data_IF_802160623360
#
_entry.id   IF_802160623360
#
_cell.length_a   1.000
_cell.length_b   1.000
_cell.length_c   1.000
_cell.angle_alpha   90.00
_cell.angle_beta   90.00
_cell.angle_gamma   90.00
#
_symmetry.space_group_name_H-M   'P 1'
#
loop_
_entity.id
_entity.type
_entity.pdbx_description
1 polymer ?
#
# COMPACT_ATOMS: atom_id res chain seq x y z
N UNK A 1 -21.64 -5.83 7.88
CA UNK A 1 -20.69 -4.88 8.71
C UNK A 1 -19.37 -4.10 8.60
N UNK A 2 -19.18 -3.33 8.58
CA UNK A 2 -17.57 -2.98 8.40
C UNK A 2 -17.05 -3.25 9.48
N UNK A 3 -16.14 -4.67 9.72
CA UNK A 3 -15.26 -5.01 11.14
C UNK A 3 -14.46 -3.62 11.19
N UNK A 4 -14.71 -3.21 11.87
CA UNK A 4 -13.36 -2.23 13.00
C UNK A 4 -12.25 -2.59 13.43
N UNK A 5 -11.25 -2.57 12.89
CA UNK A 5 -10.06 -2.72 13.65
C UNK A 5 -10.17 -2.65 14.60
N UNK A 6 -8.79 -3.29 15.70
CA UNK A 6 -8.48 -2.92 16.87
C UNK A 6 -7.46 -2.91 16.53
N UNK A 7 -7.11 -1.05 17.98
CA UNK A 7 -5.84 -0.53 17.35
C UNK A 7 -4.24 -1.94 17.13
N UNK A 8 -4.49 -3.00 17.42
CA UNK A 8 -2.88 -4.05 17.17
C UNK A 8 -3.18 -4.47 15.99
N UNK A 9 -4.96 -4.20 15.72
CA UNK A 9 -4.63 -4.85 13.93
C UNK A 9 -4.39 -3.67 13.38
N UNK A 10 -4.87 -2.27 13.27
CA UNK A 10 -4.54 -1.44 13.05
C UNK A 10 -3.17 -0.89 12.74
N UNK A 11 -2.10 -1.40 14.22
CA UNK A 11 -0.74 -1.27 14.03
C UNK A 11 0.04 -2.20 13.45
N UNK A 12 -0.64 -3.45 13.33
CA UNK A 12 0.28 -4.74 12.23
C UNK A 12 -0.42 -4.30 10.93
N UNK A 13 -1.22 -3.77 10.56
CA UNK A 13 -1.28 -3.39 9.36
C UNK A 13 -0.31 -2.40 8.69
N UNK A 14 -0.17 -1.24 9.31
CA UNK A 14 0.65 -0.46 9.09
C UNK A 14 1.90 -1.23 9.12
N UNK A 15 2.82 -1.94 10.53
CA UNK A 15 3.99 -2.51 10.13
C UNK A 15 4.11 -3.36 9.05
N UNK A 16 2.54 -3.76 8.71
CA UNK A 16 3.37 -4.87 7.05
C UNK A 16 3.30 -3.82 6.00
N UNK A 17 2.77 -2.93 6.07
CA UNK A 17 3.17 -1.86 5.26
C UNK A 17 4.89 -1.53 5.07
N UNK A 18 4.65 -0.92 5.93
CA UNK A 18 6.68 -0.81 6.52
C UNK A 18 7.27 -1.98 6.47
N UNK A 19 7.03 -3.14 6.36
CA UNK A 19 8.08 -4.58 6.17
C UNK A 19 7.91 -4.45 5.01
N UNK A 20 7.06 -4.75 3.81
CA UNK A 20 7.47 -4.73 2.88
C UNK A 20 7.88 -3.85 2.18
N UNK A 21 7.79 -2.74 2.51
CA UNK A 21 8.66 -1.41 2.20
C UNK A 21 10.12 -1.10 2.28
N UNK A 22 11.02 -2.48 3.21
CA UNK A 22 12.01 -2.62 3.49
C UNK A 22 12.28 -3.92 2.87
N UNK A 23 11.69 -4.71 2.68
CA UNK A 23 11.34 -6.43 1.82
C UNK A 23 11.99 -6.27 0.77
N UNK A 24 11.68 -5.45 -0.09
CA UNK A 24 11.67 -5.27 -1.60
C UNK A 24 12.43 -4.06 -1.62
N UNK A 25 13.09 -3.08 -1.66
CA UNK A 25 14.45 -2.78 -2.25
C UNK A 25 15.71 -3.85 -1.48
N UNK A 26 15.52 -4.34 -0.33
CA UNK A 26 16.31 -5.25 0.20
C UNK A 26 16.40 -6.71 -0.81
N UNK A 27 15.75 -7.15 -1.12
CA UNK A 27 15.58 -8.63 -2.35
C UNK A 27 15.98 -7.45 -3.70
N UNK A 28 15.53 -6.53 -3.96
CA UNK A 28 16.61 -5.86 -5.79
C UNK A 28 17.96 -5.47 -4.85
N UNK A 29 17.79 -5.33 -3.89
CA UNK A 29 19.88 -4.74 -3.59
C UNK A 29 19.46 -3.18 -4.35
N UNK A 30 18.41 -2.58 -4.35
CA UNK A 30 18.40 -1.12 -5.02
C UNK A 30 17.07 -0.75 -4.47
N UNK A 31 16.47 0.56 -3.83
CA UNK A 31 15.42 1.34 -3.98
C UNK A 31 15.41 2.31 -3.06
N UNK A 32 14.39 2.70 -2.20
CA UNK A 32 14.28 3.93 -1.22
C UNK A 32 13.37 3.36 0.17
N UNK A 33 13.47 2.63 0.42
CA UNK A 33 12.70 2.06 2.04
C UNK A 33 12.39 3.04 3.00
N UNK A 34 13.00 3.89 3.12
CA UNK A 34 12.89 5.36 4.25
C UNK A 34 11.76 5.67 4.01
N UNK A 35 10.85 6.21 2.55
CA UNK A 35 9.64 6.59 2.29
C UNK A 35 8.17 5.97 2.81
N UNK A 36 8.64 4.67 2.11
CA UNK A 36 7.21 3.71 2.00
C UNK A 36 7.12 3.51 4.04
N UNK A 37 8.03 3.03 4.50
CA UNK A 37 8.07 2.99 5.78
C UNK A 37 7.54 3.98 6.60
N UNK A 38 8.06 5.29 6.23
CA UNK A 38 7.38 6.66 7.27
C UNK A 38 5.92 6.86 6.26
N UNK A 39 5.83 6.73 5.12
CA UNK A 39 4.43 6.87 4.94
C UNK A 39 3.39 6.11 5.37
N UNK A 40 3.84 5.16 5.13
CA UNK A 40 2.93 3.36 5.70
C UNK A 40 1.73 4.07 6.87
N UNK A 41 1.79 4.55 7.97
CA UNK A 41 0.24 4.72 8.90
C UNK A 41 -0.75 5.84 7.66
N UNK A 42 -0.11 6.69 6.43
CA UNK A 42 -0.69 7.59 5.57
C UNK A 42 -1.51 6.73 4.61
N UNK A 43 -0.81 5.57 3.61
CA UNK A 43 -1.28 4.57 2.68
C UNK A 43 -2.56 3.75 3.36
N UNK A 44 -2.29 3.30 4.40
CA UNK A 44 -2.95 2.19 5.67
C UNK A 44 -4.58 3.36 5.49
N UNK A 45 -4.39 4.61 5.97
CA UNK A 45 -5.40 5.46 6.19
C UNK A 45 -5.82 6.06 4.49
N UNK A 46 -5.49 5.71 4.16
CA UNK A 46 -6.19 6.55 2.14
C UNK A 46 -6.73 5.31 1.79
N UNK A 47 -6.05 4.31 1.73
CA UNK A 47 -6.54 2.97 0.71
C UNK A 47 -7.63 2.45 1.54
N UNK A 48 -7.30 2.25 3.22
CA UNK A 48 -8.18 1.09 3.98
C UNK A 48 -9.41 1.65 3.95
N UNK A 49 -9.44 3.39 4.55
CA UNK A 49 -10.56 4.09 4.45
C UNK A 49 -11.46 4.87 4.09
N UNK A 50 -10.02 5.73 3.39
CA UNK A 50 -10.53 7.12 2.56
C UNK A 50 -11.05 7.25 1.49
N UNK A 51 -10.05 5.99 0.59
CA UNK A 51 -10.22 6.32 -1.43
C UNK A 51 -11.39 5.05 -1.89
N UNK A 52 -12.28 5.98 -2.84
CA UNK A 52 -13.00 4.87 -3.01
C UNK A 52 -12.69 4.23 -4.58
N UNK A 53 -12.46 2.92 -4.45
CA UNK A 53 -11.68 2.39 -5.70
C UNK A 53 -12.33 1.01 -5.58
N UNK A 54 -11.86 0.04 -6.91
CA UNK A 54 -12.24 -1.22 -7.55
C UNK A 54 -11.14 -2.08 -8.04
N UNK A 55 -10.20 -2.91 -6.88
CA UNK A 55 -9.07 -3.15 -7.59
C UNK A 55 -9.30 -4.16 -8.56
N UNK A 56 -10.66 -5.22 -8.74
CA UNK A 56 -11.35 -5.85 -9.67
C UNK A 56 -11.53 -4.98 -10.93
N UNK A 57 -11.53 -3.79 -10.94
CA UNK A 57 -12.08 -3.07 -11.91
C UNK A 57 -11.09 -1.76 -11.84
N UNK A 58 -9.42 -1.66 -12.49
CA UNK A 58 -8.83 -0.16 -12.24
C UNK A 58 -9.18 0.60 -13.12
N UNK A 59 -10.09 -0.05 -14.19
CA UNK A 59 -10.62 1.21 -15.10
C UNK A 59 -11.66 2.00 -14.62
N UNK A 60 -12.49 1.51 -13.58
CA UNK A 60 -13.62 2.12 -12.84
C UNK A 60 -13.74 3.79 -13.27
N UNK A 61 -14.89 4.62 -13.88
CA UNK A 61 -14.64 6.11 -14.08
C UNK A 61 -14.52 6.95 -13.10
N UNK A 62 -15.29 6.06 -12.56
CA UNK A 62 -15.42 7.23 -10.97
C UNK A 62 -14.90 7.10 -9.70
N UNK A 63 -13.63 6.45 -9.83
CA UNK A 63 -12.88 5.82 -8.77
C UNK A 63 -11.78 7.27 -8.12
N UNK A 64 -11.90 7.23 -7.15
CA UNK A 64 -10.61 7.95 -6.83
C UNK A 64 -9.15 7.66 -7.27
N UNK A 65 -8.45 9.00 -7.68
CA UNK A 65 -7.38 8.80 -7.95
C UNK A 65 -6.16 8.78 -7.39
N UNK A 66 -5.72 7.95 -7.22
CA UNK A 66 -4.05 7.87 -6.53
C UNK A 66 -2.83 8.29 -7.12
N UNK A 67 -1.86 9.63 -7.08
CA UNK A 67 -0.78 10.14 -7.90
C UNK A 67 0.57 10.09 -6.51
N UNK A 68 1.14 9.17 -6.85
CA UNK A 68 2.52 9.40 -5.90
C UNK A 68 3.66 10.02 -5.90
N UNK A 69 3.46 11.33 -6.37
CA UNK A 69 4.26 11.94 -7.02
C UNK A 69 5.90 11.36 -6.38
N UNK A 70 6.12 11.57 -5.57
CA UNK A 70 7.04 11.30 -4.76
C UNK A 70 7.78 9.63 -5.58
N UNK A 71 7.67 9.60 -6.47
CA UNK A 71 7.29 8.47 -7.42
C UNK A 71 8.57 7.33 -7.13
N UNK A 72 9.58 7.89 -6.43
CA UNK A 72 11.15 7.27 -5.98
C UNK A 72 10.61 5.98 -4.78
N UNK A 73 9.53 6.21 -3.87
CA UNK A 73 9.02 5.19 -3.10
C UNK A 73 7.99 4.22 -3.67
N UNK A 74 8.20 4.04 -4.85
CA UNK A 74 7.45 3.56 -5.58
C UNK A 74 6.69 1.99 -4.79
N UNK A 75 7.77 1.53 -4.19
CA UNK A 75 7.50 0.14 -3.26
C UNK A 75 6.52 0.37 -2.02
N UNK A 76 5.65 1.86 -2.03
CA UNK A 76 4.63 2.16 -1.28
C UNK A 76 3.05 1.81 -2.06
N UNK A 77 3.08 1.90 -3.13
CA UNK A 77 2.34 2.11 -4.30
C UNK A 77 2.46 0.79 -4.36
N UNK A 78 3.37 -0.19 -4.77
CA UNK A 78 3.39 -1.71 -4.99
C UNK A 78 2.14 -2.54 -3.85
N UNK A 79 3.16 -2.09 -2.47
CA UNK A 79 2.75 -2.81 -1.66
C UNK A 79 1.33 -2.39 -1.28
N UNK A 80 0.67 -1.01 -1.33
CA UNK A 80 -0.78 -1.18 -1.54
C UNK A 80 -1.56 -1.77 -2.42
N UNK A 81 -0.98 -1.84 -3.61
CA UNK A 81 -1.50 -2.21 -4.73
C UNK A 81 -2.28 -4.08 -4.64
N UNK A 82 -1.12 -4.67 -4.32
CA UNK A 82 -0.73 -5.55 -3.62
C UNK A 82 -2.15 -5.99 -2.21
N UNK A 83 -1.87 -5.35 -1.45
CA UNK A 83 -2.64 -5.70 0.00
C UNK A 83 -4.02 -5.33 -0.13
N UNK A 84 -3.97 -4.79 -1.43
CA UNK A 84 -5.37 -4.29 -1.69
C UNK A 84 -6.35 -5.18 -2.46
N UNK A 85 -5.59 -6.12 -2.90
CA UNK A 85 -6.37 -7.15 -4.38
C UNK A 85 -6.00 -6.54 -5.54
N UNK A 86 -5.72 -5.52 -6.00
CA UNK A 86 -5.21 -5.48 -7.53
C UNK A 86 -4.92 -6.49 -8.36
N UNK A 87 -4.36 -6.90 -9.49
CA UNK A 87 -3.48 -7.79 -9.18
C UNK A 87 -2.37 -7.90 -10.25
N UNK A 88 -1.35 -7.95 -8.61
CA UNK A 88 -0.19 -7.68 -8.81
C UNK A 88 0.49 -8.84 -7.18
N UNK A 89 0.52 -9.75 -7.68
CA UNK A 89 0.93 -10.48 -6.62
C UNK A 89 2.01 -10.54 -5.73
N UNK A 90 2.42 -11.25 -4.66
CA UNK A 90 3.81 -11.18 -4.11
C UNK A 90 4.91 -11.55 -4.97
N UNK A 91 5.07 -12.10 -5.32
CA UNK A 91 6.32 -12.18 -6.48
C UNK A 91 6.79 -11.42 -7.29
N UNK A 92 5.69 -10.37 -7.45
CA UNK A 92 6.38 -8.92 -8.48
C UNK A 92 6.31 -8.18 -7.37
N UNK A 93 6.60 -7.82 -6.31
CA UNK A 93 6.75 -7.20 -5.04
C UNK A 93 8.99 -7.79 -4.92
#
# INVERSE_FOLDING_TARGET
MVHQLTPEEETLCVNTVRMLGADQPTAGKSGHPGAPMGCAPMAHTLFGKVMNFNPSNPHWTNRDRFVLSNGHACALQYSMLHLTGYDLPIEEL
#
